data_IF_470289784811
#
_entry.id   IF_470289784811
#
_cell.length_a   1.000
_cell.length_b   1.000
_cell.length_c   1.000
_cell.angle_alpha   90.00
_cell.angle_beta   90.00
_cell.angle_gamma   90.00
#
_symmetry.space_group_name_H-M   'P 1'
#
loop_
_entity.id
_entity.type
_entity.pdbx_description
1 polymer ?
#
# COMPACT_ATOMS: atom_id res chain seq x y z
N UNK A 1 50.95 16.90 -33.93
CA UNK A 1 49.81 16.09 -34.04
C UNK A 1 48.90 15.51 -33.73
N UNK A 2 47.64 16.59 -33.31
CA UNK A 2 47.10 16.66 -32.33
C UNK A 2 45.80 15.59 -32.30
N UNK A 3 46.25 14.58 -31.18
CA UNK A 3 44.86 14.23 -31.13
C UNK A 3 44.36 14.11 -29.65
N UNK A 4 43.08 14.79 -30.31
CA UNK A 4 42.27 15.33 -28.93
C UNK A 4 41.36 13.68 -28.91
N UNK A 5 41.84 13.28 -27.95
CA UNK A 5 40.56 11.60 -27.20
C UNK A 5 39.52 12.53 -26.53
N UNK A 6 38.19 13.12 -27.32
CA UNK A 6 37.08 13.34 -26.51
C UNK A 6 37.00 11.67 -25.35
N UNK A 7 37.30 12.22 -23.97
CA UNK A 7 36.33 11.22 -23.49
C UNK A 7 35.26 11.81 -23.24
N UNK A 8 34.02 10.96 -23.98
CA UNK A 8 32.77 11.57 -24.30
C UNK A 8 32.53 10.78 -22.70
N UNK A 9 32.46 11.55 -21.40
CA UNK A 9 31.76 10.90 -20.11
C UNK A 9 30.43 10.35 -20.92
N UNK A 10 30.05 9.08 -20.70
CA UNK A 10 29.34 8.34 -20.57
C UNK A 10 28.37 8.58 -19.36
N UNK A 11 27.51 9.87 -19.50
CA UNK A 11 26.31 10.21 -18.28
C UNK A 11 25.10 8.81 -18.56
N UNK A 12 25.68 7.99 -17.84
CA UNK A 12 24.58 6.93 -17.71
C UNK A 12 23.86 7.58 -16.97
N UNK A 13 23.08 8.40 -16.71
CA UNK A 13 21.32 8.88 -16.47
C UNK A 13 20.87 7.21 -16.15
N UNK A 14 21.58 6.83 -15.14
CA UNK A 14 20.41 5.81 -14.54
C UNK A 14 19.43 5.84 -14.10
N UNK A 15 18.37 6.07 -14.88
CA UNK A 15 16.87 6.22 -14.65
C UNK A 15 16.63 6.21 -13.19
N UNK A 16 16.31 6.42 -12.43
CA UNK A 16 15.75 5.95 -10.97
C UNK A 16 14.33 5.45 -11.94
N UNK A 17 14.81 4.09 -11.34
CA UNK A 17 13.71 3.17 -12.05
C UNK A 17 12.32 3.75 -11.51
N UNK A 18 11.74 4.07 -12.51
CA UNK A 18 10.42 4.84 -12.52
C UNK A 18 9.38 3.38 -12.18
N UNK A 19 8.68 3.16 -10.93
CA UNK A 19 8.15 2.04 -10.17
C UNK A 19 7.17 2.14 -10.86
N UNK A 20 6.60 1.29 -11.51
CA UNK A 20 5.03 1.55 -12.64
C UNK A 20 3.77 1.49 -11.53
N UNK A 21 3.88 1.85 -10.04
CA UNK A 21 2.82 2.30 -9.06
C UNK A 21 2.88 2.35 -8.02
N UNK A 22 1.59 3.24 -7.79
CA UNK A 22 1.71 4.52 -6.55
C UNK A 22 2.80 3.97 -4.98
N UNK A 23 3.73 4.91 -4.98
CA UNK A 23 4.92 4.84 -3.73
C UNK A 23 4.00 5.11 -3.04
N UNK A 24 3.32 5.51 -2.19
CA UNK A 24 2.53 6.24 -1.25
C UNK A 24 1.49 5.16 -0.67
N UNK A 25 1.45 4.93 0.53
CA UNK A 25 0.10 4.03 1.13
C UNK A 25 -1.03 4.18 0.66
N UNK A 26 -1.69 3.34 -0.14
CA UNK A 26 -3.11 4.01 0.34
C UNK A 26 -3.92 3.26 1.68
N UNK A 27 -4.39 4.54 2.18
CA UNK A 27 -5.21 4.64 3.36
C UNK A 27 -6.62 4.92 3.32
N UNK A 28 -6.93 3.69 3.72
CA UNK A 28 -8.66 3.87 3.65
C UNK A 28 -9.34 4.53 4.94
N UNK A 29 -10.18 5.25 4.81
CA UNK A 29 -10.51 5.65 5.90
C UNK A 29 -12.31 5.81 5.93
N UNK A 30 -12.44 4.78 5.59
CA UNK A 30 -14.31 3.92 5.36
C UNK A 30 -14.32 2.65 5.45
N UNK A 31 -14.77 1.74 6.16
CA UNK A 31 -15.62 2.13 7.21
C UNK A 31 -15.71 2.72 8.27
N UNK A 32 -14.15 2.02 8.49
CA UNK A 32 -12.79 2.66 9.76
C UNK A 32 -12.05 3.31 9.59
N UNK A 33 -11.25 4.25 10.38
CA UNK A 33 -10.40 4.83 10.08
C UNK A 33 -8.60 4.45 9.95
N UNK A 34 -8.07 4.61 8.89
CA UNK A 34 -6.75 4.09 8.86
C UNK A 34 -6.70 2.80 8.44
N UNK A 35 -6.60 1.99 7.55
CA UNK A 35 -6.52 0.71 7.30
C UNK A 35 -5.53 1.08 6.15
N UNK A 36 -4.78 0.83 5.96
CA UNK A 36 -3.01 0.84 5.22
C UNK A 36 -3.24 -0.32 4.08
N UNK A 37 -2.50 0.00 2.90
CA UNK A 37 -2.57 -1.00 1.84
C UNK A 37 -1.25 -0.42 1.16
N UNK A 38 -0.33 -1.09 1.01
CA UNK A 38 1.37 -1.10 0.23
C UNK A 38 1.53 -2.11 -0.78
N UNK A 39 1.32 -1.01 -1.64
CA UNK A 39 1.77 -1.78 -3.50
C UNK A 39 2.92 -2.33 -3.35
N UNK A 40 3.86 -1.73 -2.69
CA UNK A 40 5.36 -2.37 -2.63
C UNK A 40 5.49 -3.65 -1.88
N UNK A 41 5.29 -3.67 -0.96
CA UNK A 41 4.92 -4.64 -0.16
C UNK A 41 4.55 -5.90 -0.99
N UNK A 42 3.36 -5.75 -1.75
CA UNK A 42 2.24 -7.01 -2.53
C UNK A 42 3.08 -6.89 -3.93
N UNK A 43 4.19 -6.22 -4.46
CA UNK A 43 4.96 -6.80 -5.77
C UNK A 43 6.04 -6.86 -5.40
N UNK A 44 6.13 -6.94 -4.38
CA UNK A 44 7.96 -7.23 -3.96
C UNK A 44 7.59 -8.87 -3.35
N UNK A 45 6.22 -9.03 -2.95
CA UNK A 45 5.38 -10.57 -3.01
C UNK A 45 5.62 -11.40 -4.29
N UNK A 46 5.58 -11.05 -5.14
CA UNK A 46 4.92 -11.74 -6.38
C UNK A 46 3.91 -11.54 -6.95
N UNK A 47 3.10 -10.47 -6.74
CA UNK A 47 1.98 -10.25 -7.00
C UNK A 47 1.73 -9.25 -8.77
N UNK A 48 2.00 -9.34 -9.61
CA UNK A 48 1.52 -8.15 -10.76
C UNK A 48 0.39 -7.63 -10.47
N UNK A 49 0.46 -6.32 -11.79
CA UNK A 49 -0.47 -5.67 -11.43
C UNK A 49 -2.37 -6.11 -11.51
N UNK A 50 -2.69 -7.23 -12.32
CA UNK A 50 -3.34 -7.50 -12.84
C UNK A 50 -4.15 -9.17 -12.09
N UNK A 51 -3.26 -8.96 -11.05
CA UNK A 51 -3.75 -9.93 -9.43
C UNK A 51 -4.49 -9.38 -8.74
N UNK A 52 -4.75 -7.70 -9.11
CA UNK A 52 -5.73 -7.05 -8.19
C UNK A 52 -6.94 -6.50 -9.12
N UNK A 53 -6.15 -5.91 -10.30
CA UNK A 53 -6.80 -4.80 -11.49
C UNK A 53 -7.40 -5.81 -12.40
N UNK A 54 -8.61 -4.90 -13.06
CA UNK A 54 -9.69 -4.81 -11.84
C UNK A 54 -10.29 -4.98 -11.43
N UNK A 55 -10.28 -6.53 -11.33
CA UNK A 55 -11.22 -6.67 -9.68
C UNK A 55 -10.08 -7.92 -8.99
N UNK A 56 -10.03 -7.87 -7.59
CA UNK A 56 -11.29 -7.22 -6.74
C UNK A 56 -11.24 -5.47 -6.30
N UNK A 57 -10.00 -5.01 -7.53
CA UNK A 57 -10.05 -3.40 -7.20
C UNK A 57 -10.23 -2.82 -8.00
N UNK A 58 -10.37 -1.53 -8.49
CA UNK A 58 -10.19 -0.89 -9.37
C UNK A 58 -8.68 -0.20 -9.62
N UNK A 59 -8.39 0.72 -10.87
CA UNK A 59 -7.38 1.58 -10.45
C UNK A 59 -7.47 2.52 -9.97
N UNK A 60 -8.20 2.75 -9.06
CA UNK A 60 -8.16 4.47 -8.42
C UNK A 60 -8.69 4.00 -7.04
N UNK A 61 -7.55 5.06 -6.15
CA UNK A 61 -7.70 5.08 -4.72
C UNK A 61 -8.94 5.45 -4.35
N UNK A 62 -9.66 4.43 -3.10
CA UNK A 62 -10.55 4.67 -2.35
C UNK A 62 -11.88 4.55 -2.46
N UNK A 63 -11.92 4.07 -3.84
CA UNK A 63 -13.25 3.43 -4.96
C UNK A 63 -13.71 2.38 -3.62
N UNK A 64 -12.86 1.36 -3.53
CA UNK A 64 -13.17 0.33 -2.37
C UNK A 64 -13.68 0.37 -1.32
N UNK A 65 -13.52 1.70 -1.03
CA UNK A 65 -14.15 2.11 0.13
C UNK A 65 -15.58 3.17 -0.11
N UNK A 66 -15.61 2.92 -0.75
CA UNK A 66 -17.57 3.41 -1.03
C UNK A 66 -18.55 2.37 -1.19
N UNK A 67 -18.22 1.15 -1.41
CA UNK A 67 -18.75 0.13 -1.48
C UNK A 67 -19.58 -0.53 0.05
N UNK A 68 -20.60 -0.59 0.16
CA UNK A 68 -21.43 -0.93 1.41
C UNK A 68 -20.93 -2.38 1.93
N UNK A 69 -20.50 -3.27 1.11
CA UNK A 69 -19.85 -4.45 1.16
C UNK A 69 -18.39 -4.86 1.42
N UNK A 70 -17.46 -3.33 1.40
CA UNK A 70 -16.26 -3.21 1.81
C UNK A 70 -15.85 -3.31 3.42
N UNK A 71 -16.29 -4.63 4.01
CA UNK A 71 -15.87 -4.95 5.35
C UNK A 71 -15.82 -6.19 5.41
N UNK A 72 -14.86 -6.30 6.92
CA UNK A 72 -14.58 -7.81 7.24
C UNK A 72 -14.88 -8.83 7.05
N UNK A 73 -16.63 -9.10 6.96
CA UNK A 73 -17.46 -9.88 6.51
C UNK A 73 -17.24 -10.68 4.61
N UNK A 74 -17.29 -9.15 4.39
CA UNK A 74 -17.22 -9.95 2.94
C UNK A 74 -15.56 -10.49 2.85
N UNK A 75 -14.62 -10.28 3.15
CA UNK A 75 -13.22 -10.02 3.27
C UNK A 75 -13.57 -11.57 3.82
N UNK A 76 -13.70 -12.33 4.76
CA UNK A 76 -14.20 -13.86 5.49
C UNK A 76 -14.87 -14.31 4.35
N UNK A 77 -15.87 -13.56 3.60
CA UNK A 77 -16.28 -14.76 1.82
C UNK A 77 -15.20 -14.71 0.99
N UNK A 78 -14.25 -14.22 0.94
CA UNK A 78 -13.16 -13.93 0.06
C UNK A 78 -12.82 -12.78 -1.42
N UNK A 79 -13.71 -11.90 -1.25
CA UNK A 79 -13.89 -10.70 -1.27
C UNK A 79 -12.43 -9.53 -1.17
N UNK A 80 -12.23 -8.58 -1.82
CA UNK A 80 -11.41 -7.47 -1.47
C UNK A 80 -9.89 -8.50 -1.14
N UNK A 81 -9.34 -7.94 0.19
CA UNK A 81 -8.17 -8.26 0.68
C UNK A 81 -8.18 -9.73 1.12
N UNK A 82 -9.63 -10.25 1.11
CA UNK A 82 -9.62 -11.70 1.76
C UNK A 82 -9.42 -12.51 0.17
N UNK A 83 -9.62 -11.93 -0.76
CA UNK A 83 -9.06 -13.16 -1.91
C UNK A 83 -7.84 -13.54 -1.91
N UNK A 84 -7.08 -13.05 -1.03
CA UNK A 84 -5.58 -13.78 -0.73
C UNK A 84 -5.46 -13.52 0.75
N UNK A 85 -5.81 -13.06 1.61
CA UNK A 85 -5.80 -12.59 3.05
C UNK A 85 -6.84 -13.84 3.74
N UNK A 86 -6.62 -15.00 2.90
CA UNK A 86 -7.61 -16.43 3.42
C UNK A 86 -7.24 -17.60 4.52
N UNK A 87 -5.55 -17.06 4.75
CA UNK A 87 -5.05 -18.43 5.46
C UNK A 87 -4.36 -19.25 5.06
N UNK A 88 -4.45 -19.35 3.82
CA UNK A 88 -3.64 -20.34 2.55
C UNK A 88 -2.84 -19.17 1.58
N UNK A 89 -3.13 -19.01 0.98
CA UNK A 89 -2.29 -17.93 0.11
C UNK A 89 -1.84 -16.99 0.62
N UNK A 90 -2.18 -15.52 1.75
CA UNK A 90 -1.28 -15.35 3.20
C UNK A 90 -2.08 -15.70 4.13
N UNK A 91 -1.38 -15.00 5.50
CA UNK A 91 -2.23 -14.85 6.40
C UNK A 91 -3.42 -14.56 6.57
N UNK A 92 -4.49 -15.19 7.37
CA UNK A 92 -5.47 -14.61 7.29
C UNK A 92 -6.41 -13.74 8.09
N UNK A 93 -7.23 -12.90 7.33
CA UNK A 93 -7.23 -11.52 7.81
C UNK A 93 -8.40 -11.28 8.88
N UNK A 94 -8.65 -12.08 9.89
CA UNK A 94 -9.00 -12.41 10.93
C UNK A 94 -7.92 -12.54 12.02
N UNK A 95 -6.48 -12.67 11.57
CA UNK A 95 -5.83 -13.14 12.62
C UNK A 95 -4.64 -11.98 12.93
N UNK A 96 -4.68 -11.44 12.53
CA UNK A 96 -3.25 -10.13 12.36
C UNK A 96 -4.27 -8.41 12.16
N UNK A 97 -5.14 -8.37 13.02
CA UNK A 97 -5.75 -7.18 12.95
C UNK A 97 -4.78 -5.66 12.50
N UNK A 98 -3.70 -5.37 13.09
CA UNK A 98 -2.93 -4.52 13.71
C UNK A 98 -2.29 -4.03 12.28
N UNK A 99 -1.69 -5.52 11.29
CA UNK A 99 -1.09 -5.08 10.37
C UNK A 99 -1.97 -4.05 9.18
N UNK A 100 -2.81 -4.21 8.97
CA UNK A 100 -4.05 -3.54 7.84
C UNK A 100 -4.60 -2.05 8.60
N UNK A 101 -5.05 -2.18 10.42
CA UNK A 101 -6.10 -1.90 11.20
C UNK A 101 -4.75 -0.51 11.90
N UNK A 102 -4.07 0.15 11.50
CA UNK A 102 -2.68 1.25 12.29
C UNK A 102 -3.28 2.26 13.34
N UNK A 103 -4.95 2.13 13.09
CA UNK A 103 -5.49 3.17 14.21
C UNK A 103 -5.07 4.48 13.96
N UNK A 104 -5.15 5.70 14.92
CA UNK A 104 -5.44 7.05 14.34
C UNK A 104 -3.96 7.03 15.10
N UNK A 105 -3.36 6.76 15.55
CA UNK A 105 -1.63 6.38 16.25
C UNK A 105 -0.52 5.99 14.91
N UNK A 106 -1.26 5.36 14.10
CA UNK A 106 -0.42 4.97 13.34
C UNK A 106 -0.56 5.39 11.93
N UNK A 107 -1.63 6.17 11.37
CA UNK A 107 -1.77 7.59 10.89
C UNK A 107 -1.20 8.57 10.75
N UNK A 108 -1.53 9.32 12.36
CA UNK A 108 -0.61 9.94 12.63
C UNK A 108 0.93 10.00 12.54
N UNK A 109 1.43 8.65 12.61
CA UNK A 109 2.92 8.59 12.38
C UNK A 109 3.36 8.09 10.81
N UNK A 110 2.29 8.04 9.95
CA UNK A 110 2.23 7.92 8.32
C UNK A 110 2.54 9.23 7.97
N UNK A 111 1.33 10.38 8.58
CA UNK A 111 1.16 11.06 7.95
C UNK A 111 2.30 12.62 8.29
N UNK A 112 2.54 12.23 9.31
CA UNK A 112 3.52 13.37 9.93
C UNK A 112 2.46 14.10 10.55
N UNK A 113 1.46 13.86 11.56
CA UNK A 113 0.62 14.83 11.92
C UNK A 113 0.70 14.44 13.58
N UNK A 114 1.28 15.50 13.84
CA UNK A 114 1.91 15.31 15.63
C UNK A 114 0.59 15.30 16.44
N UNK A 115 0.38 14.45 17.18
CA UNK A 115 -1.08 14.67 18.22
C UNK A 115 -0.49 15.96 18.88
N UNK A 116 -1.22 16.24 19.02
CA UNK A 116 -1.62 17.91 20.15
C UNK A 116 -1.79 17.06 21.15
N UNK A 117 -0.44 17.56 21.83
CA UNK A 117 0.23 16.26 23.27
C UNK A 117 -1.13 16.71 24.31
N UNK A 118 -1.56 15.23 24.78
CA UNK A 118 -2.56 14.79 25.56
C UNK A 118 -1.41 14.47 27.20
N UNK A 119 -1.65 15.90 28.06
CA UNK A 119 -0.61 15.25 29.25
C UNK A 119 -0.91 14.15 29.40
N UNK A 120 0.66 13.36 29.55
CA UNK A 120 0.76 12.05 30.27
C UNK A 120 0.52 11.80 32.02
N UNK A 121 -0.37 10.85 31.94
CA UNK A 121 -0.29 10.39 33.09
C UNK A 121 0.39 9.30 33.36
N UNK A 122 1.47 9.26 34.07
CA UNK A 122 2.60 7.96 34.58
C UNK A 122 2.04 6.48 34.88
#
# INVERSE_FOLDING_TARGET
MLFLCCFLGVGVAIGEDEEDYPQEPIIFTKPVKAVVFDHKIHIENGLDCDSCHDEPFEMAAGTAEENQDFNMKSLYEGKYCGQCHDGESAFASNTRCTLCHIGVKGYNRLTGIKPKGHGGHE
#
